data_IF_685489257526
#
_entry.id   IF_685489257526
#
_cell.length_a   1.000
_cell.length_b   1.000
_cell.length_c   1.000
_cell.angle_alpha   90.00
_cell.angle_beta   90.00
_cell.angle_gamma   90.00
#
_symmetry.space_group_name_H-M   'P 1'
#
loop_
_entity.id
_entity.type
_entity.pdbx_description
1 polymer ?
#
# COMPACT_ATOMS: atom_id res chain seq x y z
N UNK A 1 22.27 -10.09 26.01
CA UNK A 1 21.33 -10.08 26.91
C UNK A 1 20.16 -10.10 25.61
N UNK A 2 19.00 -10.64 25.47
CA UNK A 2 18.57 -11.19 24.92
C UNK A 2 16.53 -10.60 25.78
N UNK A 3 15.90 -10.03 25.12
CA UNK A 3 14.99 -9.23 25.91
C UNK A 3 13.53 -10.56 25.87
N UNK A 4 12.69 -10.56 26.29
CA UNK A 4 12.03 -11.65 26.97
C UNK A 4 10.77 -11.36 26.03
N UNK A 5 10.86 -11.58 24.95
CA UNK A 5 10.05 -11.21 23.49
C UNK A 5 8.85 -10.94 23.22
N UNK A 6 8.07 -11.70 24.24
CA UNK A 6 6.47 -11.60 23.58
C UNK A 6 4.99 -10.56 24.40
N UNK A 7 5.85 -9.91 25.55
CA UNK A 7 4.76 -9.49 25.81
C UNK A 7 4.99 -7.81 26.14
N UNK A 8 6.31 -7.28 25.71
CA UNK A 8 6.51 -6.11 25.47
C UNK A 8 6.00 -5.77 23.79
N UNK A 9 6.01 -6.39 22.88
CA UNK A 9 5.73 -6.39 21.80
C UNK A 9 4.50 -5.44 21.38
N UNK A 10 3.25 -5.53 22.38
CA UNK A 10 2.07 -4.98 21.96
C UNK A 10 2.72 -3.38 22.47
N UNK A 11 3.09 -3.66 23.28
CA UNK A 11 3.75 -2.14 24.69
C UNK A 11 4.32 -1.01 23.28
N UNK A 12 5.11 -1.90 22.46
CA UNK A 12 5.90 -1.37 21.61
C UNK A 12 5.08 -0.80 20.36
N UNK A 13 3.77 -1.50 20.61
CA UNK A 13 3.30 -1.22 19.37
C UNK A 13 2.45 0.37 19.48
N UNK A 14 1.79 -0.14 20.96
CA UNK A 14 1.56 1.39 21.30
C UNK A 14 2.01 2.53 21.14
N UNK A 15 3.46 2.22 22.36
CA UNK A 15 4.15 3.52 22.02
C UNK A 15 4.66 3.93 20.49
N UNK A 16 5.18 2.95 19.81
CA UNK A 16 5.23 3.66 18.47
C UNK A 16 4.47 4.53 17.86
N UNK A 17 2.67 4.30 18.42
CA UNK A 17 1.78 5.39 17.23
C UNK A 17 2.10 6.60 18.21
N UNK A 18 2.77 6.29 19.50
CA UNK A 18 3.19 7.97 20.07
C UNK A 18 4.52 8.51 19.34
N UNK A 19 5.17 7.76 18.88
CA UNK A 19 6.37 7.89 18.95
C UNK A 19 7.77 7.93 19.74
N UNK A 20 7.54 7.31 20.83
CA UNK A 20 7.72 6.86 22.35
C UNK A 20 8.89 5.84 22.58
N UNK A 21 9.02 4.93 20.92
CA UNK A 21 9.82 4.16 20.85
C UNK A 21 11.70 4.52 20.63
N UNK A 22 12.55 3.88 21.51
CA UNK A 22 13.94 4.18 22.02
C UNK A 22 15.01 3.44 20.79
N UNK A 23 15.46 4.04 20.69
CA UNK A 23 16.86 3.93 19.39
C UNK A 23 17.16 2.50 19.82
N UNK A 24 17.39 2.23 20.83
CA UNK A 24 17.84 0.57 21.52
C UNK A 24 16.31 -0.53 21.16
N UNK A 25 15.08 0.35 21.36
CA UNK A 25 14.03 -0.75 21.15
C UNK A 25 14.40 -0.91 19.76
N UNK A 26 14.54 0.15 18.93
CA UNK A 26 14.33 0.09 17.60
C UNK A 26 14.91 -0.99 16.82
N UNK A 27 16.80 -1.08 17.41
CA UNK A 27 17.82 -2.20 16.87
C UNK A 27 17.34 -3.76 17.28
N UNK A 28 16.56 -3.22 18.14
CA UNK A 28 16.23 -5.03 19.32
C UNK A 28 15.77 -5.09 18.44
N UNK A 29 13.83 -4.77 17.28
CA UNK A 29 12.98 -4.95 17.01
C UNK A 29 13.69 -5.50 15.87
N UNK A 30 14.65 -4.47 15.06
CA UNK A 30 15.34 -4.60 13.99
C UNK A 30 16.06 -6.03 13.78
N UNK A 31 16.62 -6.46 14.49
CA UNK A 31 17.50 -7.12 15.07
C UNK A 31 17.15 -8.41 14.96
N UNK A 32 15.55 -8.81 15.68
CA UNK A 32 15.14 -9.78 15.75
C UNK A 32 14.07 -10.29 14.60
N UNK A 33 14.07 -9.19 13.88
CA UNK A 33 13.09 -9.19 12.45
C UNK A 33 14.04 -10.00 11.59
N UNK A 34 15.08 -9.39 11.44
CA UNK A 34 16.38 -10.03 10.57
C UNK A 34 16.71 -11.32 11.25
N UNK A 35 16.67 -11.96 12.07
CA UNK A 35 17.03 -13.54 12.59
C UNK A 35 16.14 -14.38 12.36
N UNK A 36 15.38 -14.37 10.93
CA UNK A 36 13.88 -15.22 11.30
C UNK A 36 13.11 -15.51 12.12
N UNK A 37 12.87 -14.11 13.04
CA UNK A 37 11.94 -14.36 14.27
C UNK A 37 10.63 -15.02 14.17
N UNK A 38 9.66 -15.39 15.15
CA UNK A 38 8.79 -15.84 14.83
C UNK A 38 7.80 -15.19 13.82
N UNK A 39 6.89 -15.79 12.75
CA UNK A 39 6.32 -15.10 12.14
C UNK A 39 4.77 -14.55 12.59
N UNK A 40 4.48 -14.85 13.40
CA UNK A 40 3.62 -14.23 14.50
C UNK A 40 3.56 -12.65 14.56
N UNK A 41 4.75 -12.37 14.63
CA UNK A 41 5.17 -11.23 15.54
C UNK A 41 5.89 -10.26 14.31
N UNK A 42 6.24 -10.54 13.18
CA UNK A 42 6.36 -10.30 11.58
C UNK A 42 5.65 -8.53 11.63
N UNK A 43 4.57 -8.83 11.41
CA UNK A 43 3.50 -7.83 11.27
C UNK A 43 3.88 -6.51 12.57
N UNK A 44 3.93 -6.92 13.89
CA UNK A 44 3.97 -5.98 15.15
C UNK A 44 5.30 -5.17 14.67
N UNK A 45 6.24 -6.32 14.35
CA UNK A 45 7.86 -5.74 13.92
C UNK A 45 7.99 -4.32 13.05
N UNK A 46 7.08 -5.03 11.96
CA UNK A 46 7.28 -4.10 10.48
C UNK A 46 6.85 -3.23 10.84
N UNK A 47 5.50 -2.78 11.63
CA UNK A 47 4.51 -1.97 11.82
C UNK A 47 5.48 -0.93 12.79
N UNK A 48 5.81 -1.53 13.93
CA UNK A 48 6.97 -0.15 14.65
C UNK A 48 8.38 0.45 13.71
N UNK A 49 8.58 -0.34 12.89
CA UNK A 49 9.67 0.05 12.58
C UNK A 49 9.37 1.46 11.07
N UNK A 50 7.97 0.76 10.24
CA UNK A 50 7.67 1.78 9.54
C UNK A 50 7.17 3.06 10.09
N UNK A 51 6.36 2.70 11.51
CA UNK A 51 5.68 3.84 12.33
C UNK A 51 6.80 4.91 12.41
N UNK A 52 7.75 4.35 13.27
CA UNK A 52 8.91 5.48 13.76
C UNK A 52 9.89 6.04 12.49
N UNK A 53 9.84 5.87 11.29
CA UNK A 53 10.36 6.09 10.21
C UNK A 53 11.45 5.97 10.35
N UNK A 54 11.98 4.61 10.15
CA UNK A 54 13.20 3.69 10.38
C UNK A 54 13.61 3.64 9.04
N UNK A 55 13.99 4.32 8.29
CA UNK A 55 14.09 4.43 6.92
C UNK A 55 15.51 3.70 6.59
N UNK A 56 16.63 3.55 7.62
CA UNK A 56 17.45 2.92 7.29
C UNK A 56 17.37 1.01 7.49
N UNK A 57 16.14 0.75 7.81
CA UNK A 57 15.76 -0.42 7.59
C UNK A 57 15.06 -0.68 6.33
N UNK A 58 15.24 0.41 5.78
CA UNK A 58 14.48 0.05 4.03
C UNK A 58 14.90 -1.45 3.66
N UNK A 59 15.95 -1.93 3.18
CA UNK A 59 16.05 -3.31 2.54
C UNK A 59 15.31 -4.23 3.46
N UNK A 60 15.27 -4.17 5.07
CA UNK A 60 14.96 -4.95 5.47
C UNK A 60 13.20 -4.91 5.43
N UNK A 61 12.67 -4.53 5.21
CA UNK A 61 11.56 -4.45 4.88
C UNK A 61 10.82 -4.76 3.95
N UNK A 62 11.87 -4.64 2.46
CA UNK A 62 11.70 -5.22 0.91
C UNK A 62 11.78 -6.44 1.09
N UNK A 63 12.53 -7.34 2.24
CA UNK A 63 12.03 -8.63 1.84
C UNK A 63 11.09 -9.19 2.14
N UNK A 64 9.72 -8.40 2.50
CA UNK A 64 8.33 -9.29 2.69
C UNK A 64 7.38 -8.60 2.10
N UNK A 65 8.09 -7.87 0.77
CA UNK A 65 7.08 -7.29 -0.55
C UNK A 65 6.50 -8.42 -0.85
N UNK A 66 6.66 -9.55 -1.03
CA UNK A 66 6.37 -10.94 -1.53
C UNK A 66 6.46 -11.71 -0.35
N UNK A 67 5.51 -11.97 0.17
CA UNK A 67 5.01 -12.44 1.59
C UNK A 67 4.01 -13.87 1.19
N UNK A 68 3.96 -14.41 0.60
CA UNK A 68 2.75 -15.34 0.65
C UNK A 68 2.30 -15.96 1.82
N UNK A 69 3.21 -16.47 3.05
CA UNK A 69 2.85 -17.18 4.32
C UNK A 69 1.91 -16.15 5.08
N UNK A 70 2.34 -15.11 5.12
CA UNK A 70 1.78 -13.70 5.79
C UNK A 70 1.00 -12.28 4.86
N UNK A 71 0.03 -12.19 3.82
CA UNK A 71 -0.23 -11.17 2.94
C UNK A 71 -0.25 -10.24 3.38
N UNK A 72 -1.34 -10.02 5.01
CA UNK A 72 -1.22 -8.82 5.33
C UNK A 72 0.57 -8.18 5.45
N UNK A 73 1.40 -8.81 5.83
CA UNK A 73 2.72 -8.29 6.29
C UNK A 73 3.34 -7.66 4.86
N UNK A 74 3.09 -8.42 3.86
CA UNK A 74 3.37 -8.08 2.24
C UNK A 74 2.54 -6.87 2.49
N UNK A 75 1.35 -6.64 2.41
CA UNK A 75 0.40 -5.25 2.04
C UNK A 75 0.79 -4.28 2.98
N UNK A 76 1.22 -4.46 4.34
CA UNK A 76 1.64 -3.25 5.40
C UNK A 76 2.76 -3.07 4.96
N UNK A 77 4.02 -3.54 4.44
CA UNK A 77 5.23 -3.10 3.44
C UNK A 77 4.97 -2.17 2.75
N UNK A 78 4.00 -2.56 1.62
CA UNK A 78 3.53 -1.67 0.66
C UNK A 78 3.59 -0.25 0.95
N UNK A 79 2.19 -0.40 1.65
CA UNK A 79 1.88 0.76 2.44
C UNK A 79 3.16 1.48 3.13
N UNK A 80 4.06 1.03 3.92
CA UNK A 80 4.72 1.85 4.08
C UNK A 80 5.65 2.40 3.46
N UNK A 81 6.52 1.45 2.39
CA UNK A 81 7.56 1.99 1.64
C UNK A 81 7.00 2.41 0.41
N UNK A 82 5.63 2.44 -0.15
CA UNK A 82 5.38 3.09 -1.21
C UNK A 82 4.63 4.83 -0.87
N UNK A 83 3.48 3.87 -0.19
CA UNK A 83 2.58 5.61 0.49
C UNK A 83 3.56 6.11 1.55
N UNK A 84 3.68 5.45 2.38
CA UNK A 84 4.15 6.12 3.87
C UNK A 84 5.73 6.98 3.48
N UNK A 85 6.45 6.18 3.30
CA UNK A 85 7.63 6.81 2.40
C UNK A 85 8.29 7.31 1.46
N UNK A 86 7.13 7.12 0.58
CA UNK A 86 6.91 7.54 -0.69
C UNK A 86 8.72 6.77 -1.76
N UNK A 87 8.58 6.18 -1.83
CA UNK A 87 9.54 5.03 -2.49
C UNK A 87 8.81 4.23 -3.48
N UNK A 88 7.71 4.45 -4.16
CA UNK A 88 7.05 3.00 -5.00
C UNK A 88 7.82 3.39 -6.23
N UNK A 89 8.45 4.72 -6.33
CA UNK A 89 9.31 4.68 -7.53
C UNK A 89 10.56 3.84 -7.81
N UNK A 90 11.21 3.52 -6.22
CA UNK A 90 12.18 2.14 -6.70
C UNK A 90 11.62 1.10 -6.37
N UNK A 91 9.92 0.82 -5.83
CA UNK A 91 9.33 -0.47 -5.68
C UNK A 91 8.10 -0.51 -6.89
N UNK A 92 8.48 -0.08 -8.11
CA UNK A 92 7.78 0.07 -9.34
C UNK A 92 7.14 -1.34 -9.34
N UNK A 93 8.17 -1.82 -9.72
CA UNK A 93 7.65 -3.62 -10.28
C UNK A 93 7.10 -4.33 -9.50
N UNK A 94 7.31 -4.51 -7.66
CA UNK A 94 6.78 -4.90 -6.89
C UNK A 94 5.55 -4.61 -6.45
N UNK A 95 5.10 -2.89 -6.72
CA UNK A 95 3.60 -2.39 -6.70
C UNK A 95 2.65 -2.90 -8.17
N UNK A 96 3.51 -2.75 -9.10
CA UNK A 96 3.01 -3.69 -10.39
C UNK A 96 2.60 -4.94 -9.92
N UNK A 97 3.48 -5.90 -9.73
CA UNK A 97 3.06 -7.21 -9.12
C UNK A 97 2.29 -7.49 -8.39
N UNK A 98 1.89 -6.77 -7.14
CA UNK A 98 1.05 -6.54 -6.27
C UNK A 98 -0.50 -6.25 -6.86
N UNK A 99 -0.66 -5.25 -8.21
CA UNK A 99 -1.85 -4.86 -8.41
C UNK A 99 -2.45 -6.35 -9.40
N UNK A 100 -1.85 -7.03 -9.53
CA UNK A 100 -2.54 -8.50 -9.87
C UNK A 100 -3.03 -9.41 -8.50
N UNK A 101 -3.65 -10.02 -9.17
CA UNK A 101 -4.52 -10.56 -8.13
C UNK A 101 -3.71 -12.40 -8.37
N UNK A 102 -3.70 -12.68 -6.91
CA UNK A 102 -2.11 -13.69 -6.52
C UNK A 102 -3.41 -14.68 -5.80
N UNK A 103 -3.19 -16.23 -5.91
CA UNK A 103 -3.74 -17.13 -5.09
C UNK A 103 -3.65 -17.13 -3.54
N UNK A 104 -2.57 -16.54 -2.91
CA UNK A 104 -1.93 -16.11 -1.80
C UNK A 104 -2.82 -15.57 -1.35
N UNK A 105 -3.07 -13.82 -1.92
CA UNK A 105 -3.93 -12.98 -1.83
C UNK A 105 -5.33 -13.28 -1.31
N UNK A 106 -5.74 -14.17 -0.85
CA UNK A 106 -7.01 -14.34 -0.67
C UNK A 106 -7.71 -13.37 -0.39
N UNK A 107 -7.78 -12.41 0.73
CA UNK A 107 -8.30 -11.50 0.75
C UNK A 107 -8.69 -10.43 0.14
N UNK A 108 -7.57 -9.85 -1.02
CA UNK A 108 -6.81 -9.21 -1.49
C UNK A 108 -6.48 -8.51 -0.88
N UNK A 109 -6.00 -8.11 0.24
CA UNK A 109 -5.34 -7.08 1.18
C UNK A 109 -4.20 -6.58 0.66
N UNK A 110 -3.40 -7.70 -0.28
CA UNK A 110 -2.23 -6.61 -0.77
C UNK A 110 -2.75 -5.98 -1.97
N UNK A 111 -3.45 -6.39 -2.72
CA UNK A 111 -3.91 -5.89 -3.78
C UNK A 111 -4.68 -4.33 -3.57
N UNK A 112 -5.61 -4.39 -2.66
CA UNK A 112 -6.12 -3.80 -1.93
C UNK A 112 -5.20 -2.27 -1.97
N UNK A 113 -3.94 -2.58 -0.87
CA UNK A 113 -3.45 -1.78 -0.16
C UNK A 113 -2.26 -0.60 -2.11
N UNK A 114 -2.22 -1.75 -3.07
CA UNK A 114 -1.21 -1.45 -3.99
C UNK A 114 -1.97 -0.52 -4.73
N UNK A 115 -3.46 -0.64 -4.66
CA UNK A 115 -4.39 0.43 -5.56
C UNK A 115 -4.63 1.49 -4.61
N UNK A 116 -4.34 1.75 -3.91
CA UNK A 116 -4.04 3.15 -2.94
C UNK A 116 -2.87 3.17 -3.13
N UNK A 117 -1.80 2.69 -2.78
CA UNK A 117 -0.15 3.46 -3.54
C UNK A 117 0.23 3.82 -4.68
N UNK A 118 -0.67 3.10 -5.60
CA UNK A 118 -0.57 3.45 -6.86
C UNK A 118 -1.23 4.70 -7.34
N UNK A 119 -2.68 4.67 -6.78
CA UNK A 119 -2.90 6.36 -6.63
C UNK A 119 -2.14 7.34 -6.25
N UNK A 120 -1.55 7.20 -5.50
CA UNK A 120 -0.81 8.39 -4.95
C UNK A 120 0.42 8.46 -5.57
N UNK A 121 1.26 6.96 -5.83
CA UNK A 121 2.40 7.20 -6.83
C UNK A 121 2.01 8.09 -8.27
N UNK A 122 0.96 8.15 -8.85
CA UNK A 122 0.17 8.60 -10.05
C UNK A 122 0.48 10.03 -10.17
N UNK A 123 0.31 10.69 -8.62
CA UNK A 123 0.25 12.00 -8.13
C UNK A 123 1.40 12.63 -8.78
N UNK A 124 2.73 12.24 -9.11
CA UNK A 124 3.76 12.55 -9.09
C UNK A 124 4.16 12.24 -10.72
N UNK A 125 4.00 10.90 -10.85
CA UNK A 125 5.16 9.92 -11.93
C UNK A 125 3.60 9.61 -12.95
N UNK A 126 4.68 9.88 -13.75
CA UNK A 126 3.73 9.55 -15.31
C UNK A 126 4.53 8.20 -15.51
N UNK A 127 3.03 6.98 -15.11
CA UNK A 127 3.60 5.73 -15.38
C UNK A 127 2.12 5.01 -15.97
N UNK A 128 2.54 4.70 -17.06
CA UNK A 128 1.01 4.28 -18.52
C UNK A 128 0.76 2.40 -17.56
N UNK A 129 2.16 2.13 -17.42
CA UNK A 129 1.97 0.20 -16.65
C UNK A 129 0.73 0.83 -15.53
N UNK A 130 0.80 1.74 -14.38
CA UNK A 130 -0.08 1.66 -13.31
C UNK A 130 -0.92 2.34 -13.43
N UNK A 131 -1.37 3.36 -14.51
CA UNK A 131 -2.55 4.24 -14.79
C UNK A 131 -3.18 2.41 -15.97
N UNK A 132 -2.88 2.35 -16.78
CA UNK A 132 -3.27 1.16 -17.31
C UNK A 132 -3.97 -0.21 -16.32
N UNK A 133 -3.30 -0.96 -15.23
CA UNK A 133 -3.81 -1.94 -14.35
C UNK A 133 -5.10 -1.08 -13.73
N UNK A 134 -4.54 0.32 -13.04
CA UNK A 134 -5.89 0.64 -12.49
C UNK A 134 -7.03 0.86 -13.38
N UNK A 135 -7.35 1.20 -14.57
CA UNK A 135 -8.03 1.64 -15.60
C UNK A 135 -8.97 0.19 -15.60
N UNK A 136 -8.27 -1.16 -16.01
CA UNK A 136 -8.72 -2.71 -15.95
C UNK A 136 -9.83 -2.76 -14.68
N UNK A 137 -9.15 -2.82 -13.11
CA UNK A 137 -9.36 -2.94 -12.17
C UNK A 137 -11.01 -1.99 -12.35
N UNK A 138 -11.05 -1.28 -12.03
CA UNK A 138 -11.78 -0.03 -12.17
C UNK A 138 -13.08 -0.43 -13.64
N UNK A 139 -12.72 -0.99 -14.50
CA UNK A 139 -13.73 -1.51 -15.62
C UNK A 139 -14.40 -2.93 -15.22
N UNK A 140 -13.83 -3.37 -14.82
CA UNK A 140 -14.28 -4.71 -13.62
C UNK A 140 -15.78 -4.58 -13.69
N UNK A 141 -16.28 -5.45 -14.12
CA UNK A 141 -18.08 -5.61 -14.12
C UNK A 141 -18.57 -5.82 -12.92
N UNK A 142 -17.78 -6.32 -12.19
CA UNK A 142 -18.32 -6.49 -10.32
C UNK A 142 -18.41 -4.93 -9.60
N UNK A 143 -19.72 -4.91 -8.68
CA UNK A 143 -19.70 -3.47 -7.55
C UNK A 143 -18.73 -3.93 -6.73
N UNK A 144 -17.46 -4.45 -6.92
CA UNK A 144 -16.54 -4.99 -6.13
C UNK A 144 -15.59 -3.73 -5.27
N UNK A 145 -15.60 -4.02 -4.26
CA UNK A 145 -14.31 -2.90 -3.10
C UNK A 145 -13.31 -3.24 -3.80
N UNK A 146 -12.69 -3.51 -5.04
CA UNK A 146 -11.54 -3.11 -5.91
C UNK A 146 -12.01 -2.03 -6.83
N UNK A 147 -13.29 -2.49 -7.42
CA UNK A 147 -13.64 -1.17 -8.13
C UNK A 147 -13.82 -0.12 -7.83
N UNK A 148 -14.09 0.35 -6.89
CA UNK A 148 -14.38 1.32 -5.96
C UNK A 148 -13.32 1.97 -5.51
N UNK A 149 -12.39 1.04 -4.80
CA UNK A 149 -10.95 1.69 -4.56
C UNK A 149 -9.78 2.27 -5.66
N UNK A 150 -10.18 1.73 -6.74
CA UNK A 150 -9.18 1.55 -8.12
C UNK A 150 -10.14 3.26 -8.67
N UNK A 151 -11.34 3.31 -8.58
CA UNK A 151 -11.76 4.72 -9.20
C UNK A 151 -11.31 5.84 -7.79
N UNK A 152 -11.36 5.37 -6.62
CA UNK A 152 -10.95 6.21 -5.72
C UNK A 152 -9.43 6.85 -6.02
N UNK A 153 -8.38 5.92 -6.22
CA UNK A 153 -7.17 6.24 -6.60
C UNK A 153 -6.84 6.60 -7.85
N UNK A 154 -7.66 6.36 -9.32
CA UNK A 154 -7.66 7.21 -10.17
C UNK A 154 -8.38 8.82 -10.22
N UNK A 155 -9.38 8.78 -9.41
CA UNK A 155 -9.48 10.64 -9.13
C UNK A 155 -8.45 11.28 -8.17
N UNK A 156 -7.87 10.25 -7.48
CA UNK A 156 -6.16 11.11 -6.34
C UNK A 156 -5.14 11.36 -7.61
N UNK A 157 -5.12 10.31 -8.21
CA UNK A 157 -3.89 10.52 -9.40
C UNK A 157 -4.45 11.55 -10.41
N UNK A 158 -5.75 11.89 -10.92
CA UNK A 158 -6.06 13.11 -11.65
C UNK A 158 -6.22 14.34 -11.06
N UNK A 159 -5.61 14.39 -9.64
CA UNK A 159 -5.30 15.53 -8.46
C UNK A 159 -6.57 15.68 -7.15
N UNK A 160 -7.34 15.29 -7.46
CA UNK A 160 -8.37 15.21 -6.10
C UNK A 160 -8.28 14.68 -4.80
N UNK A 161 -8.42 16.18 -4.07
CA UNK A 161 -7.92 16.18 -2.81
C UNK A 161 -8.28 14.85 -1.92
N UNK A 162 -7.72 14.16 -0.78
CA UNK A 162 -7.98 13.33 -0.16
C UNK A 162 -9.77 12.50 0.05
N UNK A 163 -10.26 14.33 0.53
CA UNK A 163 -11.43 14.44 1.18
C UNK A 163 -12.54 14.30 -0.38
N UNK A 164 -12.30 14.59 -1.64
CA UNK A 164 -12.60 14.40 -2.87
C UNK A 164 -12.65 13.11 -3.54
N UNK A 165 -11.82 12.44 -3.01
CA UNK A 165 -11.26 11.54 -4.04
C UNK A 165 -12.19 10.10 -3.03
N UNK A 166 -13.18 10.30 -3.02
CA UNK A 166 -14.08 9.47 -1.79
C UNK A 166 -15.34 9.28 -3.30
N UNK A 167 -15.88 7.82 -3.09
CA UNK A 167 -16.90 7.40 -4.22
C UNK A 167 -18.42 7.94 -3.31
N UNK A 168 -19.47 8.65 -3.85
CA UNK A 168 -20.55 8.90 -3.75
C UNK A 168 -21.24 8.06 -2.71
N UNK A 169 -22.15 8.07 -2.13
CA UNK A 169 -23.10 7.07 -1.60
C UNK A 169 -24.32 7.03 -2.19
N UNK A 170 -24.75 7.96 -2.66
CA UNK A 170 -25.96 8.09 -3.87
C UNK A 170 -25.46 7.27 -5.22
N UNK A 171 -26.62 6.71 -5.21
CA UNK A 171 -26.45 5.83 -7.00
C UNK A 171 -25.83 6.27 -8.15
N UNK A 172 -27.24 7.30 -7.97
CA UNK A 172 -26.73 8.13 -9.06
C UNK A 172 -25.99 9.44 -9.20
N UNK A 173 -25.52 9.77 -8.30
CA UNK A 173 -24.00 10.40 -8.09
C UNK A 173 -23.16 9.76 -8.15
N UNK A 174 -22.60 8.56 -7.83
CA UNK A 174 -22.07 7.48 -7.48
C UNK A 174 -21.85 6.92 -9.37
N UNK A 175 -23.19 6.71 -10.03
CA UNK A 175 -22.73 6.89 -11.14
C UNK A 175 -22.38 7.47 -12.14
N UNK A 176 -22.79 8.73 -12.21
CA UNK A 176 -21.92 9.85 -12.39
C UNK A 176 -20.76 10.16 -12.55
N UNK A 177 -19.99 10.47 -11.23
CA UNK A 177 -18.93 10.42 -11.01
C UNK A 177 -17.85 9.50 -11.03
N UNK A 178 -18.29 8.26 -11.09
CA UNK A 178 -17.50 6.86 -11.98
C UNK A 178 -17.26 7.07 -13.26
N UNK A 179 -17.95 7.48 -14.20
CA UNK A 179 -18.00 7.79 -15.50
C UNK A 179 -17.10 8.63 -15.59
N UNK A 180 -17.05 9.99 -14.81
CA UNK A 180 -16.76 11.12 -14.96
C UNK A 180 -14.84 10.46 -14.85
N UNK A 181 -14.61 10.19 -13.65
CA UNK A 181 -13.10 9.69 -13.43
C UNK A 181 -12.83 8.82 -14.14
N UNK A 182 -13.39 7.60 -14.89
CA UNK A 182 -12.85 6.78 -16.14
C UNK A 182 -12.49 7.64 -17.51
N UNK A 183 -13.29 8.86 -17.76
CA UNK A 183 -13.67 9.60 -19.02
C UNK A 183 -12.19 9.98 -19.03
N UNK A 184 -11.99 11.00 -17.90
CA UNK A 184 -10.43 11.60 -17.30
C UNK A 184 -9.03 10.83 -17.71
N UNK A 185 -9.26 9.55 -16.81
CA UNK A 185 -8.18 8.66 -16.74
C UNK A 185 -8.24 7.87 -18.46
N UNK A 186 -9.16 7.80 -18.89
CA UNK A 186 -8.86 7.42 -20.38
C UNK A 186 -8.12 8.49 -21.57
N UNK A 187 -8.51 9.62 -21.19
CA UNK A 187 -7.85 10.52 -21.34
C UNK A 187 -6.38 10.58 -21.41
N UNK A 188 -6.29 10.77 -20.56
CA UNK A 188 -4.61 10.83 -20.12
C UNK A 188 -3.61 10.09 -20.45
N UNK A 189 -4.56 8.11 -20.25
CA UNK A 189 -3.59 7.51 -20.61
C UNK A 189 -3.67 7.19 -22.42
N UNK A 190 -4.80 8.19 -23.21
CA UNK A 190 -4.28 8.61 -24.63
C UNK A 190 -3.21 9.35 -25.02
N UNK A 191 -3.37 10.57 -24.12
CA UNK A 191 -2.38 11.76 -24.70
C UNK A 191 -0.80 11.51 -23.85
N UNK A 192 -0.79 10.28 -22.99
CA UNK A 192 0.70 10.03 -22.14
C UNK A 192 1.37 8.64 -22.50
N UNK A 193 -0.01 7.75 -22.93
CA UNK A 193 0.69 6.38 -23.22
C UNK A 193 0.88 5.85 -24.43
N UNK A 194 -0.13 6.63 -25.54
CA UNK A 194 -0.05 6.14 -26.77
C UNK A 194 0.48 6.86 -27.31
N UNK A 195 1.93 6.96 -28.07
CA UNK A 195 2.47 7.29 -29.06
C UNK A 195 3.17 6.25 -30.02
#
# INVERSE_FOLDING_TARGET
MAMPVFRELDELVLRAKEGAVTVSEIEAVASALSSRGNVADTYRMVYILGRMGCYQYEDLLARFLNFPSEPQVAGLVISILCSQWGLAAKYRDELLQALRSHPWDVDNEVRLVAISASGKYLVSNSDCDVLVRLIEIAESDDYSHMRRFALEALSRSLGAGYSEAVMPSDQVAKATWSREIMDQARSSMLKDCVK
#
